data_IF_647698404230
#
_entry.id   IF_647698404230
#
_cell.length_a   1.000
_cell.length_b   1.000
_cell.length_c   1.000
_cell.angle_alpha   90.00
_cell.angle_beta   90.00
_cell.angle_gamma   90.00
#
_symmetry.space_group_name_H-M   'P 1'
#
loop_
_entity.id
_entity.type
_entity.pdbx_description
1 polymer ?
#
# COMPACT_ATOMS: atom_id res chain seq x y z
N UNK A 1 8.90 -12.20 18.71
CA UNK A 1 10.04 -11.34 17.53
C UNK A 1 9.80 -12.48 16.24
N UNK A 2 9.95 -12.22 14.96
CA UNK A 2 8.95 -13.01 14.04
C UNK A 2 10.26 -13.85 13.29
N UNK A 3 10.72 -14.70 12.30
CA UNK A 3 11.95 -15.38 12.10
C UNK A 3 11.87 -15.23 10.66
N UNK A 4 12.93 -14.27 9.94
CA UNK A 4 12.66 -13.57 8.56
C UNK A 4 14.13 -14.81 7.70
N UNK A 5 14.31 -15.91 8.60
CA UNK A 5 15.21 -16.79 7.77
C UNK A 5 14.70 -18.08 6.85
N UNK A 6 12.85 -18.01 7.66
CA UNK A 6 12.44 -19.31 6.83
C UNK A 6 11.22 -18.73 6.38
N UNK A 7 10.77 -17.90 5.63
CA UNK A 7 9.34 -16.88 4.71
C UNK A 7 8.53 -18.15 4.65
N UNK A 8 7.61 -18.35 4.76
CA UNK A 8 6.54 -18.80 4.12
C UNK A 8 5.69 -18.23 2.84
N UNK A 9 5.97 -18.79 1.84
CA UNK A 9 4.97 -18.24 0.35
C UNK A 9 3.60 -18.25 0.40
N UNK A 10 3.03 -17.07 0.32
CA UNK A 10 1.88 -17.59 0.39
C UNK A 10 0.64 -16.24 -0.17
N UNK A 11 -0.17 -16.47 -1.08
CA UNK A 11 -1.35 -15.34 -1.55
C UNK A 11 -2.17 -14.78 -0.78
N UNK A 12 -1.99 -13.44 -0.85
CA UNK A 12 -3.09 -12.96 -0.49
C UNK A 12 -3.57 -11.82 -1.20
N UNK A 13 -5.56 -11.77 -1.27
CA UNK A 13 -6.50 -11.17 -1.72
C UNK A 13 -6.10 -10.02 -1.67
N UNK A 14 -6.39 -8.61 -2.97
CA UNK A 14 -5.55 -7.75 -3.07
C UNK A 14 -6.27 -6.72 -1.76
N UNK A 15 -7.72 -6.99 -1.68
CA UNK A 15 -8.30 -6.04 -0.21
C UNK A 15 -7.39 -6.48 1.14
N UNK A 16 -7.06 -7.59 1.47
CA UNK A 16 -5.92 -7.89 2.30
C UNK A 16 -4.82 -7.16 2.31
N UNK A 17 -3.90 -7.14 1.34
CA UNK A 17 -2.77 -5.88 0.83
C UNK A 17 -3.13 -4.65 1.27
N UNK A 18 -4.37 -4.27 0.55
CA UNK A 18 -4.55 -2.70 0.91
C UNK A 18 -4.90 -2.97 2.55
N UNK A 19 -5.46 -3.32 3.18
CA UNK A 19 -5.87 -3.01 4.36
C UNK A 19 -4.00 -3.80 5.33
N UNK A 20 -3.67 -4.44 5.20
CA UNK A 20 -2.11 -4.13 5.49
C UNK A 20 -1.28 -3.03 5.35
N UNK A 21 -1.39 -2.04 4.51
CA UNK A 21 -0.62 -1.54 4.17
C UNK A 21 -1.32 0.22 3.75
N UNK A 22 -2.82 0.30 4.61
CA UNK A 22 -3.32 1.47 5.27
C UNK A 22 -3.27 1.66 6.77
N UNK A 23 -2.99 0.36 6.50
CA UNK A 23 -3.44 -0.17 8.92
C UNK A 23 -2.11 -0.75 9.29
N UNK A 24 -1.10 -0.17 8.63
CA UNK A 24 -0.37 -0.68 9.33
C UNK A 24 0.80 -0.19 10.81
N UNK A 25 1.00 -0.76 11.39
CA UNK A 25 1.91 -0.52 12.62
C UNK A 25 3.05 -0.08 12.42
N UNK A 26 3.80 -0.97 11.90
CA UNK A 26 4.71 -0.61 11.46
C UNK A 26 5.37 -0.82 9.93
N UNK A 27 5.73 -0.05 9.19
CA UNK A 27 6.44 -0.13 7.50
C UNK A 27 8.04 -0.04 7.68
N UNK A 28 8.66 -0.96 6.80
CA UNK A 28 9.63 -0.41 6.16
C UNK A 28 10.28 -0.95 5.00
N UNK A 29 10.82 -0.28 4.11
CA UNK A 29 11.22 -0.45 2.72
C UNK A 29 12.76 -0.92 3.11
N UNK A 30 12.69 -2.26 1.99
CA UNK A 30 14.38 -2.86 1.99
C UNK A 30 14.22 -2.52 0.14
N UNK A 31 15.84 -1.42 0.48
CA UNK A 31 16.48 -1.37 -0.89
C UNK A 31 17.56 -2.06 -1.49
N UNK A 32 17.48 -2.55 -2.75
CA UNK A 32 18.94 -2.91 -3.01
C UNK A 32 19.55 -1.73 -4.31
N UNK A 33 20.86 -1.61 -4.12
CA UNK A 33 21.09 0.22 -4.67
C UNK A 33 20.14 1.16 -4.36
N UNK A 34 19.94 1.22 -5.36
CA UNK A 34 18.84 2.75 -5.74
C UNK A 34 17.69 2.62 -5.97
N UNK A 35 16.76 1.25 -5.62
CA UNK A 35 15.88 0.72 -5.97
C UNK A 35 14.93 0.40 -4.57
N UNK A 36 13.97 0.73 -4.39
CA UNK A 36 13.08 -0.13 -3.46
C UNK A 36 12.70 -1.54 -3.63
N UNK A 37 12.95 -2.64 -3.21
CA UNK A 37 12.53 -4.26 -3.47
C UNK A 37 11.52 -4.93 -3.34
N UNK A 38 11.56 -4.34 -1.80
CA UNK A 38 10.17 -5.24 -1.32
C UNK A 38 9.56 -4.23 0.03
N UNK A 39 8.60 -4.44 0.34
CA UNK A 39 8.25 -3.61 1.91
C UNK A 39 7.58 -4.48 2.84
N UNK A 40 8.35 -4.25 3.84
CA UNK A 40 7.91 -5.38 5.28
C UNK A 40 7.02 -4.43 6.04
N UNK A 41 5.54 -5.32 5.84
CA UNK A 41 4.25 -4.61 7.21
C UNK A 41 4.35 -5.27 8.13
N UNK A 42 3.61 -4.71 8.92
CA UNK A 42 3.15 -5.52 10.04
C UNK A 42 1.87 -4.74 10.41
N UNK A 43 0.22 -5.04 10.10
CA UNK A 43 -0.60 -4.41 11.03
C UNK A 43 -1.16 -4.48 12.07
N UNK A 44 -1.60 -3.52 12.94
CA UNK A 44 -2.35 -3.40 13.69
C UNK A 44 -3.33 -4.48 14.23
N UNK A 45 -4.20 -4.64 13.04
CA UNK A 45 -5.09 -5.98 12.98
C UNK A 45 -4.18 -7.38 13.21
N UNK A 46 -3.00 -7.55 13.30
CA UNK A 46 -2.63 -8.76 12.81
C UNK A 46 -0.86 -8.97 13.52
N UNK A 47 -0.87 -7.96 14.67
CA UNK A 47 0.11 -7.54 15.20
C UNK A 47 0.71 -8.50 15.92
N UNK A 48 0.86 -9.63 15.68
CA UNK A 48 1.84 -11.01 16.09
C UNK A 48 1.44 -11.94 15.55
N UNK A 49 0.54 -12.33 14.42
CA UNK A 49 0.40 -13.42 13.56
C UNK A 49 1.57 -12.96 12.42
N UNK A 50 1.45 -12.56 11.73
CA UNK A 50 2.46 -12.07 10.33
C UNK A 50 3.41 -11.23 10.35
N UNK A 51 4.30 -11.20 9.52
CA UNK A 51 4.87 -10.44 9.12
C UNK A 51 5.46 -10.27 7.40
N UNK A 52 4.40 -9.18 7.13
CA UNK A 52 4.38 -9.40 5.65
C UNK A 52 5.52 -9.18 4.71
N UNK A 53 6.69 -9.45 3.93
CA UNK A 53 7.23 -8.91 3.24
C UNK A 53 6.33 -9.22 1.64
N UNK A 54 6.33 -7.89 0.85
CA UNK A 54 5.24 -7.76 -0.23
C UNK A 54 6.75 -7.47 -0.73
N UNK A 55 6.67 -7.86 -2.26
CA UNK A 55 7.54 -7.68 -3.55
C UNK A 55 6.96 -6.45 -3.91
N UNK A 56 7.60 -5.55 -4.62
CA UNK A 56 7.32 -3.94 -4.66
C UNK A 56 6.50 -4.25 -6.32
N UNK A 57 7.53 -5.19 -7.16
CA UNK A 57 7.26 -5.52 -8.59
C UNK A 57 5.46 -5.97 -8.43
N UNK A 58 5.33 -7.39 -7.68
CA UNK A 58 4.00 -7.53 -7.47
C UNK A 58 2.94 -6.66 -6.99
N UNK A 59 3.15 -5.79 -6.01
CA UNK A 59 2.43 -4.51 -5.68
C UNK A 59 2.30 -3.38 -6.82
N UNK A 60 3.15 -3.17 -7.63
CA UNK A 60 2.91 -2.08 -8.83
C UNK A 60 1.99 -3.40 -9.85
N UNK A 61 1.83 -4.50 -10.00
CA UNK A 61 1.09 -5.39 -11.10
C UNK A 61 -0.09 -5.22 -10.66
N UNK A 62 -0.68 -5.47 -9.19
CA UNK A 62 -1.70 -5.27 -8.27
C UNK A 62 -2.36 -4.39 -8.66
N UNK A 63 -1.70 -3.03 -8.31
CA UNK A 63 -2.00 -1.58 -8.15
C UNK A 63 -2.68 -1.10 -9.83
N UNK A 64 -1.58 -1.34 -10.50
CA UNK A 64 -1.92 -1.42 -12.00
C UNK A 64 -3.21 -1.90 -12.60
N UNK A 65 -3.89 -2.96 -11.86
CA UNK A 65 -5.52 -3.39 -12.23
C UNK A 65 -6.60 -2.53 -11.55
N UNK A 66 -6.27 -2.03 -11.15
CA UNK A 66 -7.34 -0.87 -10.16
C UNK A 66 -6.95 0.56 -10.53
N UNK A 67 -6.14 0.94 -11.68
CA UNK A 67 -5.24 1.98 -11.93
C UNK A 67 -6.31 1.65 -13.58
N UNK A 68 -5.97 1.06 -13.92
CA UNK A 68 -6.43 0.61 -15.56
C UNK A 68 -8.50 0.82 -15.45
N UNK A 69 -8.44 0.34 -14.45
CA UNK A 69 -10.39 0.43 -14.64
C UNK A 69 -10.81 1.98 -14.99
N UNK A 70 -11.82 1.73 -15.37
CA UNK A 70 -12.15 2.92 -16.43
C UNK A 70 -12.99 4.01 -14.99
N UNK A 71 -13.05 3.28 -13.82
CA UNK A 71 -13.55 4.58 -12.66
C UNK A 71 -12.46 5.33 -12.05
N UNK A 72 -11.10 4.91 -12.38
CA UNK A 72 -10.41 5.24 -11.43
C UNK A 72 -9.77 6.70 -12.02
N UNK A 73 -9.76 7.67 -11.27
CA UNK A 73 -9.18 9.02 -11.17
C UNK A 73 -8.05 8.83 -11.79
N UNK A 74 -7.60 9.25 -13.17
CA UNK A 74 -6.59 10.09 -13.61
C UNK A 74 -5.64 11.12 -13.20
N UNK A 75 -6.59 12.13 -12.66
CA UNK A 75 -5.85 13.05 -12.26
C UNK A 75 -6.72 13.90 -10.95
N UNK A 76 -6.10 14.35 -10.24
CA UNK A 76 -7.04 15.38 -8.84
C UNK A 76 -5.68 16.44 -8.47
N UNK A 77 -6.92 17.09 -7.62
CA UNK A 77 -6.68 18.41 -7.24
C UNK A 77 -6.48 18.15 -5.90
N UNK A 78 -5.89 18.73 -4.99
CA UNK A 78 -6.27 18.95 -3.33
C UNK A 78 -6.78 20.33 -3.16
N UNK A 79 -7.51 20.98 -3.33
CA UNK A 79 -8.40 22.63 -2.71
C UNK A 79 -8.60 22.31 -1.13
N UNK A 80 -8.54 23.95 -0.59
CA UNK A 80 -8.49 23.92 0.81
C UNK A 80 -10.48 24.20 0.73
N UNK A 81 -10.80 23.50 1.84
CA UNK A 81 -12.62 23.78 1.88
C UNK A 81 -12.62 24.21 3.40
N UNK A 82 -12.73 25.79 3.34
CA UNK A 82 -13.26 26.07 4.46
C UNK A 82 -14.27 25.67 5.65
N UNK A 83 -15.34 24.64 5.22
CA UNK A 83 -16.56 24.28 5.85
C UNK A 83 -15.33 23.21 6.88
N UNK A 84 -14.69 22.35 6.07
CA UNK A 84 -14.00 21.20 6.84
C UNK A 84 -12.98 21.52 7.05
N UNK A 85 -12.28 22.60 7.03
CA UNK A 85 -10.87 23.19 7.78
C UNK A 85 -9.51 22.28 7.35
N UNK A 86 -9.81 21.88 6.31
CA UNK A 86 -9.11 20.29 5.40
C UNK A 86 -8.89 20.78 3.91
N UNK A 87 -7.69 20.09 3.34
CA UNK A 87 -7.57 19.73 2.13
C UNK A 87 -8.37 18.50 1.41
N UNK A 88 -9.43 19.11 0.59
CA UNK A 88 -10.11 17.97 -0.19
C UNK A 88 -9.78 17.88 -1.24
N UNK A 89 -9.43 16.58 -1.94
CA UNK A 89 -9.14 15.65 -3.05
C UNK A 89 -10.68 16.48 -3.86
N UNK A 90 -10.18 16.82 -4.73
CA UNK A 90 -11.10 16.77 -6.21
C UNK A 90 -10.50 15.79 -7.51
N UNK A 91 -11.17 15.38 -8.65
CA UNK A 91 -10.94 15.57 -9.73
C UNK A 91 -10.50 16.87 -10.58
N UNK A 92 -9.40 16.05 -10.86
CA UNK A 92 -9.05 17.64 -12.00
C UNK A 92 -9.97 17.64 -12.98
N UNK A 93 -10.39 18.67 -13.25
CA UNK A 93 -10.91 19.09 -14.51
C UNK A 93 -10.22 18.76 -16.03
N UNK A 94 -10.72 18.39 -16.63
CA UNK A 94 -10.06 18.36 -18.32
C UNK A 94 -9.85 19.21 -18.74
#
# INVERSE_FOLDING_TARGET
>A
MFDFSKPDATYLPALTVCNQLIHYYWMQTYSNNRSFESILVFSDYERHKWAYEIQIADLLKMLQVFADDSSALRSACFEWDEKKLDYVVRPAGT
#
